data_IF_592605134457
#
_entry.id   IF_592605134457
#
_cell.length_a   1.000
_cell.length_b   1.000
_cell.length_c   1.000
_cell.angle_alpha   90.00
_cell.angle_beta   90.00
_cell.angle_gamma   90.00
#
_symmetry.space_group_name_H-M   'P 1'
#
loop_
_entity.id
_entity.type
_entity.pdbx_description
1 polymer ?
#
# COMPACT_ATOMS: atom_id res chain seq x y z
N UNK A 1 -10.90 -6.36 18.66
CA UNK A 1 -12.15 -5.69 17.35
C UNK A 1 -11.68 -4.51 17.20
N UNK A 2 -12.30 -4.96 15.57
CA UNK A 2 -11.76 -3.63 14.53
C UNK A 2 -12.55 -2.61 14.73
N UNK A 3 -12.21 -1.48 15.06
CA UNK A 3 -13.33 -0.13 14.85
C UNK A 3 -13.29 0.30 12.75
N UNK A 4 -14.62 -0.08 12.65
CA UNK A 4 -14.77 -0.29 10.95
C UNK A 4 -15.74 1.02 11.66
N UNK A 5 -15.90 1.75 12.11
CA UNK A 5 -16.58 3.06 11.92
C UNK A 5 -15.63 4.20 11.52
N UNK A 6 -14.49 4.24 11.67
CA UNK A 6 -13.35 4.78 10.86
C UNK A 6 -13.22 4.54 9.62
N UNK A 7 -13.84 3.19 8.82
CA UNK A 7 -13.71 2.96 7.46
C UNK A 7 -14.65 3.74 6.19
N UNK A 8 -14.71 3.97 7.03
CA UNK A 8 -15.91 5.29 6.28
C UNK A 8 -15.93 6.69 6.53
N UNK A 9 -15.39 7.61 5.34
CA UNK A 9 -15.27 8.80 5.94
C UNK A 9 -16.89 9.98 5.55
N UNK A 10 -17.18 10.22 7.06
CA UNK A 10 -18.28 10.65 6.71
C UNK A 10 -18.67 12.31 6.72
N UNK A 11 -17.45 12.62 6.69
CA UNK A 11 -16.87 14.30 6.28
C UNK A 11 -17.39 14.50 4.97
N UNK A 12 -16.34 13.64 4.21
CA UNK A 12 -16.14 13.61 2.74
C UNK A 12 -16.58 12.61 1.73
N UNK A 13 -18.00 11.70 1.79
CA UNK A 13 -18.72 11.15 1.69
C UNK A 13 -18.48 10.74 0.10
N UNK A 14 -17.54 9.53 -0.46
CA UNK A 14 -17.60 9.24 -1.68
C UNK A 14 -19.08 8.41 -2.38
N UNK A 15 -20.03 9.03 -3.34
CA UNK A 15 -21.11 8.73 -3.92
C UNK A 15 -20.76 8.68 -5.58
N UNK A 16 -19.77 8.15 -5.73
CA UNK A 16 -19.63 7.57 -7.35
C UNK A 16 -19.73 6.24 -7.94
N UNK A 17 -20.07 5.89 -8.25
CA UNK A 17 -20.88 4.57 -9.07
C UNK A 17 -19.41 3.91 -9.22
N UNK A 18 -19.32 2.25 -8.70
CA UNK A 18 -17.86 2.29 -8.71
C UNK A 18 -18.50 1.09 -10.18
N UNK A 19 -17.33 1.38 -11.48
CA UNK A 19 -17.26 0.66 -12.52
C UNK A 19 -16.94 -0.51 -12.34
N UNK A 20 -18.16 -1.40 -12.03
CA UNK A 20 -17.66 -3.14 -12.28
C UNK A 20 -17.07 -3.61 -13.47
N UNK A 21 -16.17 -4.36 -13.48
CA UNK A 21 -15.90 -5.12 -15.11
C UNK A 21 -17.50 -5.53 -15.20
N UNK A 22 -17.60 -6.21 -16.51
CA UNK A 22 -18.61 -7.05 -16.90
C UNK A 22 -18.31 -8.57 -16.81
N UNK A 23 -18.84 -9.51 -15.56
CA UNK A 23 -18.44 -10.89 -15.57
C UNK A 23 -18.69 -11.45 -16.51
N UNK A 24 -17.76 -12.35 -16.61
CA UNK A 24 -17.68 -13.51 -18.17
C UNK A 24 -18.80 -14.89 -17.73
N UNK A 25 -19.50 -15.03 -18.91
CA UNK A 25 -20.48 -16.13 -18.75
C UNK A 25 -20.31 -17.45 -18.03
N UNK A 26 -20.90 -17.78 -17.20
CA UNK A 26 -20.49 -19.22 -16.36
C UNK A 26 -20.39 -20.37 -17.35
N UNK A 27 -18.71 -20.80 -17.13
CA UNK A 27 -18.39 -22.24 -18.09
C UNK A 27 -19.65 -23.55 -18.47
N UNK A 28 -19.64 -23.53 -19.51
CA UNK A 28 -20.60 -24.91 -20.08
C UNK A 28 -19.97 -25.86 -20.74
N UNK A 29 -20.01 -27.32 -20.56
CA UNK A 29 -19.75 -28.55 -21.01
C UNK A 29 -20.26 -28.25 -22.44
N UNK A 30 -20.21 -29.19 -23.10
CA UNK A 30 -20.63 -29.67 -24.92
C UNK A 30 -22.07 -29.58 -25.04
N UNK A 31 -22.88 -30.32 -23.99
CA UNK A 31 -24.40 -30.31 -23.53
C UNK A 31 -24.85 -29.29 -23.51
N UNK A 32 -24.00 -28.38 -22.96
CA UNK A 32 -24.88 -26.64 -22.54
C UNK A 32 -24.76 -26.67 -20.76
N UNK A 33 -24.60 -27.63 -20.20
CA UNK A 33 -24.29 -28.39 -18.79
C UNK A 33 -23.28 -27.31 -18.14
N UNK A 34 -23.52 -26.49 -17.00
CA UNK A 34 -22.30 -26.23 -16.64
C UNK A 34 -21.21 -26.59 -15.74
N UNK A 35 -20.38 -26.53 -15.70
CA UNK A 35 -19.58 -27.24 -15.81
C UNK A 35 -17.78 -26.53 -15.18
N UNK A 36 -18.52 -25.10 -14.26
CA UNK A 36 -17.44 -24.12 -13.73
C UNK A 36 -16.40 -24.87 -12.58
N UNK A 37 -16.79 -25.18 -11.95
CA UNK A 37 -15.97 -26.40 -10.64
C UNK A 37 -15.12 -26.80 -11.71
N UNK A 38 -15.34 -28.06 -12.42
CA UNK A 38 -14.42 -28.81 -12.91
C UNK A 38 -13.40 -28.23 -13.86
N UNK A 39 -14.23 -27.05 -14.69
CA UNK A 39 -13.41 -26.52 -15.49
C UNK A 39 -12.53 -25.59 -14.68
N UNK A 40 -12.85 -25.24 -13.20
CA UNK A 40 -12.12 -24.60 -12.80
C UNK A 40 -10.68 -24.98 -12.30
N UNK A 41 -11.27 -26.20 -11.73
CA UNK A 41 -10.09 -27.45 -11.07
C UNK A 41 -9.27 -28.36 -12.00
N UNK A 42 -9.54 -27.89 -13.13
CA UNK A 42 -8.51 -28.25 -14.41
C UNK A 42 -7.54 -27.64 -14.88
N UNK A 43 -7.63 -26.40 -14.05
CA UNK A 43 -7.39 -25.36 -15.08
C UNK A 43 -6.00 -24.62 -13.48
N UNK A 44 -6.29 -25.20 -12.34
CA UNK A 44 -5.95 -24.82 -11.35
C UNK A 44 -4.63 -24.85 -11.47
N UNK A 45 -3.22 -24.06 -11.28
CA UNK A 45 -1.99 -24.34 -10.85
C UNK A 45 -2.00 -23.40 -9.55
N UNK A 46 -1.38 -24.84 -8.16
CA UNK A 46 -1.20 -24.18 -7.17
C UNK A 46 -0.49 -22.73 -6.93
N UNK A 47 -0.06 -22.03 -7.88
CA UNK A 47 0.60 -20.75 -8.14
C UNK A 47 -0.54 -19.67 -7.79
N UNK A 48 -0.85 -19.54 -6.64
CA UNK A 48 -1.94 -18.48 -6.39
C UNK A 48 -1.71 -17.27 -6.27
N UNK A 49 -0.13 -16.75 -6.62
CA UNK A 49 0.57 -15.36 -7.06
C UNK A 49 0.05 -15.20 -8.42
N UNK A 50 -0.02 -16.13 -9.42
CA UNK A 50 -0.29 -16.36 -10.53
C UNK A 50 -1.87 -15.70 -10.46
N UNK A 51 -2.62 -16.18 -9.80
CA UNK A 51 -4.15 -15.88 -10.15
C UNK A 51 -4.99 -14.08 -9.53
N UNK A 52 -3.92 -13.58 -9.02
CA UNK A 52 -3.93 -12.16 -8.52
C UNK A 52 -3.85 -11.43 -9.75
N UNK A 53 -4.96 -10.56 -9.70
CA UNK A 53 -5.18 -9.91 -11.13
C UNK A 53 -4.25 -8.11 -10.44
N UNK A 54 -3.62 -8.12 -11.60
CA UNK A 54 -2.31 -6.89 -12.09
C UNK A 54 -3.57 -5.51 -11.78
N UNK A 55 -3.51 -4.80 -10.50
CA UNK A 55 -4.42 -3.29 -10.64
C UNK A 55 -3.93 -2.85 -9.03
N UNK A 56 -4.93 -1.97 -8.57
CA UNK A 56 -5.04 -1.38 -7.20
C UNK A 56 -6.18 -1.00 -6.92
N UNK A 57 -6.29 -1.01 -5.29
CA UNK A 57 -7.17 -0.07 -4.96
C UNK A 57 -6.73 1.28 -3.79
N UNK A 58 -7.57 1.85 -3.20
CA UNK A 58 -7.46 2.81 -2.18
C UNK A 58 -7.20 2.19 -1.06
N UNK A 59 -6.41 2.23 0.24
CA UNK A 59 -6.75 1.64 1.33
C UNK A 59 -7.38 2.30 2.48
N UNK A 60 -8.39 2.15 3.09
CA UNK A 60 -9.16 2.96 4.47
C UNK A 60 -8.85 2.03 5.43
N UNK A 61 -8.88 3.23 6.68
CA UNK A 61 -8.99 2.82 8.05
C UNK A 61 -7.26 1.88 8.13
N UNK A 62 -6.88 1.15 9.49
CA UNK A 62 -5.70 0.76 10.16
C UNK A 62 -4.95 -0.12 8.69
N UNK A 63 -3.60 -0.05 8.78
CA UNK A 63 -3.18 -0.56 8.08
C UNK A 63 -2.56 -2.32 8.58
N UNK A 64 -2.59 -2.94 7.43
CA UNK A 64 -1.98 -4.63 8.18
C UNK A 64 -0.71 -4.87 6.87
N UNK A 65 -0.01 -5.68 7.72
CA UNK A 65 1.13 -6.36 6.92
C UNK A 65 0.49 -7.47 5.68
N UNK A 66 1.47 -7.39 4.57
CA UNK A 66 1.06 -8.70 3.29
C UNK A 66 0.79 -8.13 1.80
N UNK A 67 0.89 -6.97 1.93
CA UNK A 67 0.50 -6.15 0.73
C UNK A 67 1.62 -4.95 0.09
N UNK A 68 1.38 -4.75 -1.06
CA UNK A 68 2.42 -3.27 -2.07
C UNK A 68 1.74 -2.34 -1.55
N UNK A 69 2.13 -1.34 -0.92
CA UNK A 69 1.45 -0.57 -0.84
C UNK A 69 2.33 1.38 -1.14
N UNK A 70 1.52 1.71 -2.05
CA UNK A 70 2.01 3.06 -2.68
C UNK A 70 1.71 4.08 -1.67
N UNK A 71 2.12 5.33 -1.37
CA UNK A 71 2.25 6.65 -0.29
C UNK A 71 2.28 7.61 -0.81
N UNK A 72 1.15 8.18 -1.27
CA UNK A 72 0.76 9.48 -2.37
C UNK A 72 0.48 10.99 -1.41
N UNK A 73 0.92 11.72 -2.11
CA UNK A 73 0.69 13.12 -2.03
C UNK A 73 0.01 13.95 -3.12
N UNK A 74 -0.33 14.79 -3.43
CA UNK A 74 -1.26 15.18 -4.46
C UNK A 74 0.07 15.42 -5.75
N UNK A 75 -0.16 14.63 -6.89
CA UNK A 75 0.72 14.94 -8.00
C UNK A 75 2.31 13.65 -7.20
N UNK A 76 2.62 13.89 -5.99
CA UNK A 76 4.07 12.57 -5.96
C UNK A 76 3.73 11.59 -4.63
N UNK A 77 4.46 10.51 -5.27
CA UNK A 77 4.64 9.29 -4.46
C UNK A 77 5.97 8.91 -3.80
N UNK A 78 6.14 8.67 -2.51
CA UNK A 78 7.03 8.01 -1.78
C UNK A 78 8.02 7.07 -2.34
N UNK A 79 9.33 7.10 -2.84
CA UNK A 79 9.81 6.30 -4.02
C UNK A 79 11.13 5.86 -3.33
N UNK A 80 11.79 4.71 -4.12
CA UNK A 80 13.29 4.45 -4.24
C UNK A 80 13.88 5.64 -4.95
N UNK A 81 14.70 6.27 -4.28
CA UNK A 81 15.74 7.30 -5.16
C UNK A 81 16.15 6.36 -6.39
N UNK A 82 16.73 7.71 -7.52
CA UNK A 82 17.86 6.74 -8.49
C UNK A 82 18.81 6.23 -8.26
N UNK A 83 19.28 6.68 -6.84
CA UNK A 83 20.89 6.07 -6.66
C UNK A 83 20.19 5.15 -6.11
N UNK A 84 18.96 4.39 -5.39
CA UNK A 84 19.12 3.12 -4.99
C UNK A 84 19.30 2.87 -3.66
N UNK A 85 19.61 4.06 -2.69
CA UNK A 85 20.38 3.66 -1.12
C UNK A 85 19.37 4.35 -0.40
N UNK A 86 18.72 5.52 -1.47
CA UNK A 86 17.63 6.31 -0.45
C UNK A 86 16.09 6.59 -0.75
N UNK A 87 14.98 6.68 0.27
CA UNK A 87 13.61 7.40 -0.04
C UNK A 87 13.88 8.82 -0.83
N UNK A 88 13.01 8.88 -1.44
CA UNK A 88 12.52 10.10 -1.91
C UNK A 88 11.67 10.22 -2.89
N UNK A 89 10.54 11.37 -3.02
CA UNK A 89 9.66 11.54 -3.82
C UNK A 89 9.84 11.58 -5.41
N UNK A 90 8.54 10.85 -6.15
CA UNK A 90 9.15 10.75 -7.50
C UNK A 90 7.44 11.55 -7.83
N UNK A 91 6.95 11.37 -9.23
CA UNK A 91 5.56 12.13 -9.38
C UNK A 91 4.80 11.02 -9.97
N UNK A 92 3.94 10.65 -8.72
CA UNK A 92 2.62 9.70 -8.50
C UNK A 92 1.84 8.96 -10.18
N UNK A 93 2.11 8.09 -10.21
CA UNK A 93 1.41 7.61 -12.12
C UNK A 93 0.11 7.21 -11.41
N UNK A 94 -1.03 7.55 -12.25
CA UNK A 94 -3.06 7.17 -12.04
C UNK A 94 -2.64 5.79 -12.35
N UNK A 95 -1.93 4.86 -12.32
CA UNK A 95 -2.05 3.19 -12.56
C UNK A 95 -1.35 2.62 -11.11
N UNK A 96 -0.68 3.40 -10.65
CA UNK A 96 0.33 3.17 -9.75
C UNK A 96 1.09 2.13 -9.38
N UNK A 97 1.69 1.84 -10.86
CA UNK A 97 2.53 0.49 -11.51
C UNK A 97 3.91 0.83 -11.44
N UNK A 98 4.32 1.60 -10.95
CA UNK A 98 5.71 2.12 -10.76
C UNK A 98 6.48 1.14 -9.25
N UNK A 99 6.99 0.03 -9.64
CA UNK A 99 7.55 -0.62 -8.68
C UNK A 99 8.36 -0.01 -7.31
N UNK A 100 8.98 0.93 -7.77
CA UNK A 100 10.05 1.81 -6.88
C UNK A 100 9.27 2.60 -6.10
N UNK A 101 7.93 2.18 -6.01
CA UNK A 101 7.01 3.68 -5.47
C UNK A 101 5.99 2.59 -4.37
N UNK A 102 6.31 1.03 -4.66
CA UNK A 102 6.14 0.16 -3.34
C UNK A 102 6.88 0.26 -2.61
N UNK A 103 6.22 -0.22 -1.07
CA UNK A 103 6.61 -0.25 -0.04
C UNK A 103 5.86 -1.62 0.63
N UNK A 104 6.34 -2.01 1.67
CA UNK A 104 5.87 -3.72 2.35
C UNK A 104 5.85 -2.67 3.64
N UNK A 105 4.81 -3.35 4.57
CA UNK A 105 4.85 -2.56 5.99
C UNK A 105 5.07 -4.39 6.55
N UNK A 106 6.52 -4.18 7.31
CA UNK A 106 6.24 -5.37 8.10
C UNK A 106 5.72 -5.04 9.85
N UNK A 107 4.65 -5.64 10.74
CA UNK A 107 4.25 -5.69 11.54
C UNK A 107 5.44 -5.85 12.86
N UNK A 108 5.45 -5.01 13.88
CA UNK A 108 6.56 -5.32 14.85
C UNK A 108 5.48 -6.20 16.05
N UNK A 109 4.17 -5.96 15.98
CA UNK A 109 3.10 -7.30 17.18
C UNK A 109 1.76 -7.40 15.53
N UNK A 110 1.49 -8.48 15.93
CA UNK A 110 0.06 -9.16 15.19
C UNK A 110 -0.85 -7.62 15.97
N UNK A 111 -1.70 -7.02 14.81
CA UNK A 111 -2.19 -6.39 15.18
C UNK A 111 -2.29 -4.84 15.93
N UNK A 112 -0.96 -4.80 16.37
CA UNK A 112 0.03 -3.62 16.25
C UNK A 112 -0.37 -2.52 15.58
N UNK A 113 0.29 -1.41 15.90
CA UNK A 113 0.41 -0.31 14.45
C UNK A 113 2.28 0.37 14.30
N UNK A 114 2.22 -0.42 14.91
CA UNK A 114 3.97 -0.39 14.85
C UNK A 114 4.55 -0.75 13.47
N UNK A 115 5.38 -0.33 12.79
CA UNK A 115 5.97 -1.37 11.51
C UNK A 115 6.94 -1.05 11.20
N UNK A 116 7.63 -1.42 10.21
CA UNK A 116 9.13 -1.55 9.70
C UNK A 116 8.78 -1.58 8.37
N UNK A 117 9.06 -0.66 7.54
CA UNK A 117 9.00 -0.48 5.85
C UNK A 117 10.32 -0.82 4.69
N UNK A 118 9.75 -1.80 3.73
CA UNK A 118 10.68 -2.55 2.99
C UNK A 118 9.94 -1.74 1.90
N UNK A 119 11.22 -1.50 0.40
CA UNK A 119 10.92 -1.24 -0.69
C UNK A 119 10.41 -2.81 -1.39
N UNK A 120 9.19 -2.59 -2.31
CA UNK A 120 8.79 -3.82 -2.87
C UNK A 120 9.71 -3.73 -4.30
N UNK A 121 10.70 -2.86 -4.35
CA UNK A 121 11.48 -3.36 -5.39
C UNK A 121 12.64 -3.98 -5.34
N UNK A 122 13.62 -3.35 -4.33
CA UNK A 122 15.13 -3.86 -3.83
C UNK A 122 15.08 -4.54 -2.29
N UNK A 123 14.24 -4.60 -1.57
CA UNK A 123 13.65 -5.26 -0.25
C UNK A 123 14.45 -4.58 1.13
N UNK A 124 15.22 -3.22 0.56
CA UNK A 124 16.10 -2.86 1.44
C UNK A 124 14.90 -1.89 2.64
N UNK A 125 15.13 -2.01 4.19
CA UNK A 125 14.42 -1.36 4.84
C UNK A 125 14.09 0.63 5.05
N UNK A 126 13.21 0.94 5.25
CA UNK A 126 13.80 2.88 5.53
C UNK A 126 14.27 2.90 6.53
N UNK A 127 15.60 3.44 7.07
CA UNK A 127 16.65 3.32 8.08
C UNK A 127 16.60 4.92 8.43
N UNK A 128 17.48 5.30 9.45
CA UNK A 128 17.47 6.78 9.98
C UNK A 128 17.72 7.69 9.17
N UNK A 129 17.66 8.62 8.67
CA UNK A 129 18.12 9.89 7.87
C UNK A 129 17.27 9.70 6.32
N UNK A 130 16.35 8.75 6.00
CA UNK A 130 15.96 8.34 4.81
C UNK A 130 16.61 7.65 3.92
N UNK A 131 17.90 6.94 4.80
CA UNK A 131 18.20 5.60 3.91
C UNK A 131 17.88 4.56 3.67
N UNK A 132 18.40 3.30 2.71
CA UNK A 132 17.97 2.29 2.58
C UNK A 132 18.79 1.98 3.18
N UNK A 133 18.80 0.26 4.08
CA UNK A 133 19.40 -0.67 4.62
C UNK A 133 18.84 -2.17 4.66
N UNK A 134 19.90 -3.16 4.91
CA UNK A 134 19.50 -4.25 4.19
C UNK A 134 19.42 -4.98 5.87
N UNK A 135 19.33 -4.38 6.77
CA UNK A 135 18.88 -4.81 8.36
C UNK A 135 17.95 -4.70 8.88
N UNK A 136 17.00 -5.26 9.14
CA UNK A 136 15.63 -4.60 9.46
C UNK A 136 16.07 -4.70 11.25
N UNK A 137 17.16 -4.75 11.77
CA UNK A 137 16.84 -3.98 13.57
C UNK A 137 17.65 -2.78 13.31
N UNK A 138 18.53 -2.27 11.64
CA UNK A 138 18.31 -0.77 11.71
C UNK A 138 17.18 -0.12 11.17
N UNK A 139 16.01 -0.83 10.76
CA UNK A 139 14.94 0.09 10.27
C UNK A 139 14.50 0.77 11.11
N UNK A 140 13.87 1.93 10.64
CA UNK A 140 13.18 2.98 11.58
C UNK A 140 11.51 2.04 11.71
N UNK A 141 11.24 2.40 12.76
CA UNK A 141 10.26 1.58 13.40
C UNK A 141 9.13 2.88 13.09
N UNK A 142 7.85 2.82 12.24
CA UNK A 142 7.06 3.95 12.58
C UNK A 142 5.65 3.62 13.46
N UNK A 143 5.56 4.23 14.37
CA UNK A 143 3.87 4.09 14.71
C UNK A 143 2.72 5.17 13.36
N UNK A 144 2.26 3.60 12.84
CA UNK A 144 1.05 4.10 11.72
C UNK A 144 -0.18 4.77 12.31
N UNK A 145 -1.02 5.66 11.69
CA UNK A 145 -2.11 5.74 12.16
C UNK A 145 -3.10 6.20 11.41
N UNK A 146 -3.93 6.19 11.37
CA UNK A 146 -4.98 6.80 10.25
C UNK A 146 -6.31 7.44 10.77
N UNK A 147 -6.73 8.49 9.93
CA UNK A 147 -7.36 9.68 10.23
C UNK A 147 -9.00 9.54 8.83
N UNK A 148 -10.08 9.67 9.34
CA UNK A 148 -10.94 9.56 8.54
C UNK A 148 -10.50 11.42 7.43
N UNK A 149 -11.23 10.98 6.87
CA UNK A 149 -10.71 12.23 5.28
C UNK A 149 -9.42 12.94 5.16
N UNK A 150 -8.00 12.35 5.79
CA UNK A 150 -7.14 12.63 5.36
C UNK A 150 -6.27 11.93 5.31
N UNK A 151 -6.66 10.23 5.98
CA UNK A 151 -5.55 9.11 5.64
C UNK A 151 -4.41 9.35 6.15
N UNK A 152 -3.24 8.42 5.91
CA UNK A 152 -2.79 7.73 7.04
C UNK A 152 -1.63 8.61 7.40
N UNK A 153 -1.11 8.85 8.91
CA UNK A 153 0.40 9.63 9.13
C UNK A 153 1.67 8.10 9.62
N UNK A 154 2.62 8.39 9.27
CA UNK A 154 3.95 7.83 9.86
C UNK A 154 4.65 8.62 10.43
N UNK A 155 4.89 7.59 11.72
CA UNK A 155 5.08 8.58 12.84
C UNK A 155 6.64 7.70 13.67
N UNK A 156 7.74 8.25 12.78
CA UNK A 156 9.41 7.98 13.47
C UNK A 156 8.83 7.46 14.59
N UNK A 157 8.83 6.18 15.34
CA UNK A 157 9.07 5.78 16.90
C UNK A 157 10.11 6.99 17.77
N UNK A 158 10.89 7.07 17.42
CA UNK A 158 11.79 8.34 17.96
C UNK A 158 13.15 8.94 16.76
N UNK A 159 12.59 10.34 16.68
CA UNK A 159 12.17 11.23 17.75
C UNK A 159 10.97 11.60 17.58
N UNK A 160 10.02 10.67 16.97
CA UNK A 160 8.39 11.36 17.36
C UNK A 160 8.35 12.45 15.88
N UNK A 161 8.89 12.13 14.92
CA UNK A 161 8.66 12.75 14.05
C UNK A 161 7.92 12.14 12.42
N UNK A 162 7.08 13.09 11.72
CA UNK A 162 6.23 12.70 10.82
C UNK A 162 7.14 12.42 9.75
N UNK A 163 7.18 11.30 8.56
CA UNK A 163 7.36 11.12 7.26
C UNK A 163 6.09 12.22 6.53
N UNK A 164 6.98 13.35 5.72
CA UNK A 164 5.78 14.50 5.32
C UNK A 164 6.59 15.00 4.01
N UNK A 165 5.78 15.20 2.67
CA UNK A 165 6.51 15.58 1.44
C UNK A 165 6.40 17.48 1.93
N UNK A 166 7.44 18.06 2.18
CA UNK A 166 7.56 19.71 2.20
C UNK A 166 7.01 20.40 1.02
N UNK A 167 7.11 21.76 1.19
CA UNK A 167 6.18 22.11 0.12
C UNK A 167 7.30 22.35 -1.38
N UNK A 168 8.36 21.96 -1.38
CA UNK A 168 9.65 22.28 -2.43
C UNK A 168 9.66 20.70 -2.94
N UNK A 169 8.61 20.10 -2.73
CA UNK A 169 8.45 18.54 -3.12
C UNK A 169 9.60 17.31 -2.50
N UNK A 170 10.26 17.86 -1.66
CA UNK A 170 10.97 16.71 -1.07
C UNK A 170 10.52 15.99 0.56
N UNK A 171 11.11 14.92 0.34
CA UNK A 171 10.34 13.74 1.80
C UNK A 171 11.51 14.42 2.34
N UNK A 172 11.24 14.49 4.18
CA UNK A 172 11.84 15.17 5.07
C UNK A 172 10.53 14.84 6.59
N UNK A 173 11.74 14.81 7.46
CA UNK A 173 10.79 14.29 8.72
C UNK A 173 10.29 16.20 9.33
N UNK A 174 8.87 16.03 9.89
CA UNK A 174 8.22 16.95 10.03
C UNK A 174 7.93 16.61 11.71
N UNK A 175 7.67 18.06 12.55
CA UNK A 175 6.91 17.87 13.97
C UNK A 175 5.50 17.85 13.82
N UNK A 176 4.96 18.66 12.45
CA UNK A 176 3.51 18.37 12.41
C UNK A 176 3.41 17.26 11.58
N UNK A 177 2.29 16.67 12.24
CA UNK A 177 1.44 15.38 11.79
C UNK A 177 1.14 15.41 10.39
N UNK A 178 1.52 14.67 9.49
CA UNK A 178 1.31 14.68 7.57
C UNK A 178 0.46 13.20 7.22
N UNK A 179 0.15 13.65 6.50
CA UNK A 179 -1.06 12.44 5.49
C UNK A 179 -0.56 11.81 4.19
N UNK A 180 -1.14 10.40 4.25
CA UNK A 180 -0.57 9.92 2.89
C UNK A 180 -2.07 9.34 2.62
N UNK A 181 -1.91 9.43 1.03
CA UNK A 181 -2.94 8.52 0.55
C UNK A 181 -2.40 6.91 -0.08
N UNK A 182 -2.95 6.18 0.66
CA UNK A 182 -2.62 4.42 0.84
C UNK A 182 -3.59 3.58 -0.46
N UNK A 183 -2.46 3.13 -1.84
CA UNK A 183 -2.89 2.69 -2.42
C UNK A 183 -2.77 1.20 -2.23
N UNK A 184 -3.22 0.09 -2.01
CA UNK A 184 -2.71 -0.73 -2.50
C UNK A 184 -2.33 -1.55 -4.20
N UNK A 185 -1.61 -2.32 -4.35
CA UNK A 185 -1.32 -2.40 -5.55
C UNK A 185 -0.51 -4.25 -6.12
N UNK A 186 -1.22 -4.80 -7.10
CA UNK A 186 -0.44 -5.59 -7.46
C UNK A 186 0.18 -5.88 -8.95
N UNK A 187 1.12 -5.89 -9.10
CA UNK A 187 1.94 -5.61 -10.14
C UNK A 187 1.98 -6.95 -11.53
#
# INVERSE_FOLDING_TARGET
MADLVNAFDFKSPDYTIPNLPNASQPNTNSKGEYDGSSHCASRANNDTASLAEKGFKSVHGLLTEGRTLVLETPGQAVSVASSGYAVALTEATKKHDIVQQGWVLHAMEIGGNEFTVSSADNGLYICKNLKLCKDPNAATIFIVDFKPSKGHSFKDQKPGQYLAASRKKQLGWQKKQSFWRIFSVTY
#
